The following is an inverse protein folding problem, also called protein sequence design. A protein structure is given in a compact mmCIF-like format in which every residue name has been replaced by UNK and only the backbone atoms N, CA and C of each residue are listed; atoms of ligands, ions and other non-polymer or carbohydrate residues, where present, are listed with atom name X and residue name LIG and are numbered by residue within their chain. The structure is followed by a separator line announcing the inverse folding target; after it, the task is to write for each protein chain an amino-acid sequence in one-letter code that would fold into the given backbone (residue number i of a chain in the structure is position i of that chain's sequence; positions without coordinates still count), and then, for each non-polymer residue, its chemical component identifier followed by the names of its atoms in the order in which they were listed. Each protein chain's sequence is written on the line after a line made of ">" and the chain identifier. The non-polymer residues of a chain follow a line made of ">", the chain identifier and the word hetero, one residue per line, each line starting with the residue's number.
data_IF_663434152994
#
_entry.id   IF_663434152994
#
_cell.length_a   1.000
_cell.length_b   1.000
_cell.length_c   1.000
_cell.angle_alpha   90.00
_cell.angle_beta   90.00
_cell.angle_gamma   90.00
#
_symmetry.space_group_name_H-M   'P 1'
#
loop_
_entity.id
_entity.type
_entity.pdbx_description
1 polymer ?
#
# COMPACT_ATOMS: atom_id res chain seq x y z
N UNK A 1 -29.30 18.91 -29.85
CA UNK A 1 -28.85 18.41 -28.22
C UNK A 1 -29.96 19.38 -27.10
N UNK A 2 -30.66 18.65 -26.02
CA UNK A 2 -31.09 19.22 -24.97
C UNK A 2 -29.96 19.81 -23.76
N UNK A 3 -30.33 21.45 -23.98
CA UNK A 3 -29.33 22.04 -22.31
C UNK A 3 -29.80 21.75 -21.70
N UNK A 4 -30.31 21.38 -21.17
CA UNK A 4 -30.89 20.71 -19.51
C UNK A 4 -31.06 18.89 -19.37
N UNK A 5 -30.82 18.31 -19.98
CA UNK A 5 -30.15 16.72 -20.44
C UNK A 5 -28.91 17.18 -20.12
N UNK A 6 -27.99 17.91 -20.65
CA UNK A 6 -26.27 17.99 -20.35
C UNK A 6 -26.48 18.40 -19.34
N UNK A 7 -27.01 19.44 -18.58
CA UNK A 7 -26.60 19.89 -17.05
C UNK A 7 -26.65 18.74 -16.24
N UNK A 8 -27.50 18.06 -16.56
CA UNK A 8 -28.46 17.13 -15.43
C UNK A 8 -27.07 15.96 -15.44
N UNK A 9 -27.20 15.97 -16.40
CA UNK A 9 -25.64 14.57 -16.70
C UNK A 9 -24.72 15.03 -16.49
N UNK A 10 -24.42 16.03 -16.42
CA UNK A 10 -22.81 17.18 -15.61
C UNK A 10 -23.14 16.70 -14.28
N UNK A 11 -23.69 16.39 -13.32
CA UNK A 11 -24.00 16.36 -12.21
C UNK A 11 -23.90 14.95 -11.70
N UNK A 12 -24.38 13.96 -12.47
CA UNK A 12 -23.92 12.74 -11.99
C UNK A 12 -22.83 12.06 -11.88
N UNK A 13 -22.22 11.22 -10.91
CA UNK A 13 -20.99 11.23 -10.59
C UNK A 13 -20.31 10.27 -11.53
N UNK A 14 -20.94 9.17 -11.71
CA UNK A 14 -20.76 8.37 -13.24
C UNK A 14 -20.48 8.47 -14.40
N UNK A 15 -21.04 9.82 -14.85
CA UNK A 15 -21.18 10.65 -16.16
C UNK A 15 -19.65 11.66 -16.25
N UNK A 16 -19.85 11.84 -14.95
CA UNK A 16 -18.34 12.60 -14.06
C UNK A 16 -16.90 11.69 -14.83
N UNK A 17 -16.67 10.59 -14.21
CA UNK A 17 -15.83 9.52 -13.86
C UNK A 17 -15.54 8.96 -15.38
N UNK A 18 -16.63 8.47 -16.05
CA UNK A 18 -16.74 8.05 -17.00
C UNK A 18 -16.32 9.11 -18.55
N UNK A 19 -15.98 10.31 -18.70
CA UNK A 19 -15.70 11.45 -19.14
C UNK A 19 -14.22 11.88 -18.79
N UNK A 20 -13.55 11.92 -17.13
CA UNK A 20 -12.78 12.07 -16.97
C UNK A 20 -11.69 10.53 -16.71
N UNK A 21 -12.21 9.67 -17.35
CA UNK A 21 -11.15 8.47 -17.15
C UNK A 21 -10.69 8.40 -18.34
N UNK A 22 -10.79 9.60 -19.49
CA UNK A 22 -10.17 9.46 -20.90
C UNK A 22 -8.84 10.33 -20.65
N UNK A 23 -9.32 11.45 -19.98
CA UNK A 23 -8.20 12.75 -20.01
C UNK A 23 -6.90 12.14 -19.39
N UNK A 24 -7.70 10.93 -17.88
CA UNK A 24 -6.49 10.43 -17.19
C UNK A 24 -5.67 9.75 -17.66
N UNK A 25 -6.37 8.73 -18.40
CA UNK A 25 -5.92 7.61 -19.49
C UNK A 25 -4.71 8.21 -20.17
N UNK A 26 -5.30 9.07 -21.18
CA UNK A 26 -3.98 9.43 -21.92
C UNK A 26 -2.94 10.45 -21.28
N UNK A 27 -3.09 11.30 -20.29
CA UNK A 27 -2.19 11.66 -19.78
C UNK A 27 -1.30 10.19 -18.97
N UNK A 28 -1.67 8.46 -18.53
CA UNK A 28 -0.78 7.88 -18.10
C UNK A 28 0.06 7.41 -19.64
N UNK A 29 -0.66 7.46 -20.95
CA UNK A 29 0.00 6.76 -21.67
C UNK A 29 1.08 7.67 -22.48
N UNK A 30 0.79 8.98 -22.44
CA UNK A 30 1.80 9.98 -22.45
C UNK A 30 3.00 9.81 -21.69
N UNK A 31 2.49 9.50 -20.29
CA UNK A 31 4.25 9.22 -19.66
C UNK A 31 4.86 7.91 -20.11
N UNK A 32 4.26 7.26 -20.14
CA UNK A 32 4.46 5.98 -20.51
C UNK A 32 5.46 5.66 -22.31
N UNK A 33 4.91 6.35 -22.77
CA UNK A 33 5.49 6.70 -24.28
C UNK A 33 6.55 7.67 -24.28
N UNK A 34 6.23 8.81 -23.57
CA UNK A 34 7.98 9.14 -23.31
C UNK A 34 8.06 9.84 -21.74
N UNK A 35 9.08 9.37 -21.55
CA UNK A 35 9.12 9.33 -19.46
C UNK A 35 9.92 10.44 -19.23
N UNK A 36 9.96 11.04 -20.23
CA UNK A 36 11.24 12.70 -20.55
C UNK A 36 10.01 13.86 -21.05
N UNK A 37 8.71 13.84 -21.46
CA UNK A 37 7.94 14.13 -21.46
C UNK A 37 7.56 15.29 -20.13
N UNK A 38 7.29 15.04 -18.93
CA UNK A 38 7.55 15.87 -17.76
C UNK A 38 8.81 16.54 -16.88
N UNK A 39 10.08 16.39 -17.86
CA UNK A 39 11.40 16.83 -17.66
C UNK A 39 11.74 15.85 -15.51
N UNK A 40 11.11 14.83 -16.05
CA UNK A 40 12.07 13.83 -14.80
C UNK A 40 13.05 13.31 -15.26
N UNK A 41 14.44 13.64 -14.53
CA UNK A 41 15.56 13.36 -14.85
C UNK A 41 15.79 11.99 -14.33
N UNK A 42 16.14 10.97 -14.80
CA UNK A 42 16.13 9.29 -13.90
C UNK A 42 16.86 9.31 -13.25
N UNK A 43 16.47 9.82 -12.40
CA UNK A 43 16.11 9.45 -10.64
C UNK A 43 15.90 8.36 -10.36
N UNK A 44 16.40 6.97 -10.86
CA UNK A 44 16.41 5.44 -10.18
C UNK A 44 15.95 5.77 -8.72
N UNK A 45 14.49 5.45 -8.64
CA UNK A 45 13.92 5.54 -7.01
C UNK A 45 15.00 4.58 -6.33
N UNK A 46 15.48 3.50 -6.85
CA UNK A 46 16.72 3.06 -5.90
C UNK A 46 17.85 3.94 -4.67
N UNK A 47 17.89 5.07 -5.84
CA UNK A 47 19.20 5.69 -5.77
C UNK A 47 18.72 6.59 -4.58
N UNK A 48 17.61 6.63 -4.23
CA UNK A 48 16.97 7.83 -3.46
C UNK A 48 16.47 6.65 -2.05
N UNK A 49 17.21 5.69 -2.19
CA UNK A 49 17.10 5.14 -0.98
C UNK A 49 18.01 5.62 0.10
N UNK A 50 17.71 6.99 0.83
CA UNK A 50 18.43 6.99 1.91
C UNK A 50 19.07 5.82 2.78
N UNK A 51 20.79 5.86 2.53
CA UNK A 51 21.31 4.80 3.24
C UNK A 51 21.23 4.86 4.78
N UNK A 52 20.22 5.38 5.39
CA UNK A 52 19.51 6.01 6.67
C UNK A 52 18.56 4.79 7.04
N UNK A 53 19.22 3.77 7.84
CA UNK A 53 18.48 2.60 8.74
C UNK A 53 16.96 3.01 8.74
N UNK A 54 15.92 2.42 8.43
CA UNK A 54 14.57 3.11 8.77
C UNK A 54 14.59 3.08 10.27
N UNK A 55 14.37 3.62 11.19
CA UNK A 55 13.78 3.94 12.53
C UNK A 55 12.75 3.04 12.09
N UNK A 56 11.97 2.09 12.80
CA UNK A 56 11.09 1.73 13.10
C UNK A 56 10.04 2.45 14.24
N UNK A 57 9.19 3.38 13.34
CA UNK A 57 8.12 4.55 14.63
C UNK A 57 6.92 3.66 15.03
N UNK A 58 6.93 2.35 14.20
CA UNK A 58 5.13 1.87 14.54
C UNK A 58 5.20 0.61 14.27
N UNK A 59 4.87 -0.62 15.28
CA UNK A 59 5.05 -1.87 14.83
C UNK A 59 3.44 -2.13 15.17
N UNK A 60 2.70 -3.06 13.90
CA UNK A 60 1.81 -3.78 14.32
C UNK A 60 1.80 -5.21 15.46
N UNK A 61 1.35 -4.87 15.99
CA UNK A 61 1.40 -6.49 17.08
C UNK A 61 -0.41 -6.84 16.74
N UNK A 62 -0.11 -8.60 15.80
CA UNK A 62 -1.35 -8.72 15.58
C UNK A 62 -1.73 -10.04 16.91
N UNK A 63 -2.62 -9.65 17.65
CA UNK A 63 -3.05 -10.97 18.48
C UNK A 63 -3.91 -11.96 17.79
N UNK A 64 -3.63 -13.07 17.30
CA UNK A 64 -4.78 -13.68 16.83
C UNK A 64 -5.48 -14.98 17.63
N UNK A 65 -6.64 -13.69 18.18
CA UNK A 65 -7.52 -14.98 19.20
C UNK A 65 -7.72 -16.64 18.92
N UNK A 66 -7.26 -17.40 19.38
CA UNK A 66 -7.93 -18.56 18.76
C UNK A 66 -6.29 -19.36 17.98
N UNK A 67 -5.78 -18.86 18.07
CA UNK A 67 -4.39 -19.60 17.76
C UNK A 67 -4.17 -20.38 18.91
N UNK A 68 -3.26 -21.72 19.22
CA UNK A 68 -2.88 -22.34 20.31
C UNK A 68 -2.13 -21.28 20.93
N UNK A 69 -1.66 -21.21 21.85
CA UNK A 69 -0.08 -20.47 22.65
C UNK A 69 1.23 -21.38 21.77
N UNK A 70 2.21 -20.67 21.55
CA UNK A 70 3.19 -21.06 20.97
C UNK A 70 3.83 -22.57 21.97
N UNK A 71 3.27 -22.13 23.39
CA UNK A 71 3.68 -23.32 24.63
C UNK A 71 2.86 -24.21 24.66
N UNK A 72 1.33 -24.46 24.03
CA UNK A 72 0.60 -25.49 23.40
C UNK A 72 1.02 -26.12 22.54
N UNK A 73 1.32 -25.53 21.71
CA UNK A 73 2.30 -26.34 20.41
C UNK A 73 2.58 -27.74 20.98
N UNK A 74 2.51 -28.83 20.13
CA UNK A 74 3.24 -30.22 20.79
C UNK A 74 5.00 -30.06 19.45
N UNK A 75 5.75 -29.17 19.73
CA UNK A 75 6.67 -28.87 19.59
C UNK A 75 7.90 -29.11 20.48
N UNK A 76 8.61 -30.34 20.12
CA UNK A 76 10.23 -30.49 21.77
C UNK A 76 10.98 -29.09 21.58
N UNK A 77 10.56 -28.67 23.00
CA UNK A 77 11.46 -27.36 22.95
C UNK A 77 12.56 -27.50 24.00
N UNK A 78 13.89 -27.91 23.31
CA UNK A 78 14.90 -28.52 24.88
C UNK A 78 14.66 -27.61 25.42
N UNK A 79 14.96 -27.34 26.84
CA UNK A 79 15.88 -26.58 28.06
C UNK A 79 14.29 -25.65 28.64
N UNK A 80 12.69 -26.10 27.93
CA UNK A 80 11.55 -25.39 28.55
C UNK A 80 11.75 -25.84 30.07
N UNK A 81 12.09 -27.10 30.34
CA UNK A 81 12.49 -27.32 31.88
C UNK A 81 13.26 -26.94 32.74
N UNK A 82 14.05 -26.37 32.45
CA UNK A 82 15.19 -25.42 33.22
C UNK A 82 14.74 -23.99 33.46
N UNK A 83 13.80 -23.67 33.21
CA UNK A 83 13.30 -22.32 32.99
C UNK A 83 11.72 -22.30 33.60
N UNK A 84 11.80 -23.35 34.26
CA UNK A 84 10.54 -24.15 35.15
C UNK A 84 11.05 -23.22 36.34
N UNK A 85 9.88 -22.37 37.11
CA UNK A 85 9.64 -21.78 38.65
C UNK A 85 11.32 -21.09 38.62
N UNK A 86 12.26 -20.29 37.28
CA UNK A 86 13.01 -19.42 37.47
C UNK A 86 12.43 -17.75 37.83
N UNK A 87 12.72 -17.17 38.83
CA UNK A 87 12.67 -15.90 38.83
C UNK A 87 13.18 -15.04 37.69
N UNK A 88 12.11 -13.78 37.76
CA UNK A 88 12.31 -13.05 36.47
C UNK A 88 13.54 -11.89 36.76
#
# INVERSE_FOLDING_TARGET
>A
MDPIRESELIETRRHFFGKASAGIGTAALGSLMNPDLFGATPNNPIDQLSHLAPKAKRVIYLFMSGAPSQLDMWDYKPGLGEWFDKEL
#
